data_IF_314407656783
#
_entry.id   IF_314407656783
#
_cell.length_a   1.000
_cell.length_b   1.000
_cell.length_c   1.000
_cell.angle_alpha   90.00
_cell.angle_beta   90.00
_cell.angle_gamma   90.00
#
_symmetry.space_group_name_H-M   'P 1'
#
loop_
_entity.id
_entity.type
_entity.pdbx_description
1 polymer ?
#
# COMPACT_ATOMS: atom_id res chain seq x y z
N UNK A 1 -10.94 -24.64 19.90
CA UNK A 1 -11.75 -23.35 20.01
C UNK A 1 -11.05 -22.40 19.84
N UNK A 2 -10.84 -21.60 18.43
CA UNK A 2 -10.20 -20.33 18.95
C UNK A 2 -11.40 -19.02 18.60
N UNK A 3 -10.79 -17.93 19.05
CA UNK A 3 -11.38 -16.89 19.35
C UNK A 3 -11.06 -16.01 18.56
N UNK A 4 -11.41 -14.81 17.48
CA UNK A 4 -10.45 -13.40 17.59
C UNK A 4 -11.59 -12.27 17.14
N UNK A 5 -11.57 -11.15 18.05
CA UNK A 5 -12.39 -10.01 18.24
C UNK A 5 -11.55 -9.27 16.95
N UNK A 6 -12.52 -8.40 15.99
CA UNK A 6 -11.99 -7.39 15.22
C UNK A 6 -11.77 -6.77 15.74
N UNK A 7 -11.13 -5.67 15.24
CA UNK A 7 -10.17 -4.87 15.59
C UNK A 7 -10.21 -3.55 14.39
N UNK A 8 -10.53 -2.11 14.81
CA UNK A 8 -10.68 -1.20 14.03
C UNK A 8 -10.07 -1.47 12.47
N UNK A 9 -8.70 -1.88 12.41
CA UNK A 9 -8.07 -2.22 10.91
C UNK A 9 -8.53 -2.91 10.43
N UNK A 10 -9.58 -4.13 10.97
CA UNK A 10 -10.04 -5.10 9.99
C UNK A 10 -11.81 -4.42 9.99
N UNK A 11 -11.61 -3.71 10.42
CA UNK A 11 -13.47 -3.19 10.49
C UNK A 11 -13.42 -2.81 8.93
N UNK A 12 -15.11 -2.71 8.60
CA UNK A 12 -15.21 -2.81 6.75
C UNK A 12 -15.13 -3.90 6.04
N UNK A 13 -13.98 -4.27 6.30
CA UNK A 13 -13.96 -5.41 5.28
C UNK A 13 -15.17 -7.10 5.30
N UNK A 14 -15.41 -7.48 4.15
CA UNK A 14 -16.45 -8.73 4.05
C UNK A 14 -15.82 -9.80 5.02
N UNK A 15 -16.57 -10.44 5.46
CA UNK A 15 -15.90 -11.40 6.47
C UNK A 15 -15.37 -13.13 5.67
N UNK A 16 -15.45 -12.98 4.29
CA UNK A 16 -14.95 -13.92 3.28
C UNK A 16 -13.58 -13.66 3.17
N UNK A 17 -13.18 -12.20 2.99
CA UNK A 17 -11.66 -11.79 2.92
C UNK A 17 -11.05 -11.47 3.81
N UNK A 18 -11.87 -11.41 4.72
CA UNK A 18 -11.01 -11.69 6.57
C UNK A 18 -10.76 -12.66 6.17
N UNK A 19 -11.20 -13.91 6.42
CA UNK A 19 -11.42 -15.12 6.55
C UNK A 19 -9.84 -15.96 5.42
N UNK A 20 -10.31 -15.65 4.65
CA UNK A 20 -9.35 -15.84 3.29
C UNK A 20 -7.71 -15.27 3.79
N UNK A 21 -7.38 -14.04 4.53
CA UNK A 21 -6.36 -13.47 5.27
C UNK A 21 -5.95 -14.34 5.98
N UNK A 22 -6.77 -14.45 7.20
CA UNK A 22 -6.52 -15.14 8.25
C UNK A 22 -6.15 -16.74 8.44
N UNK A 23 -7.04 -17.31 7.04
CA UNK A 23 -6.79 -19.08 7.38
C UNK A 23 -6.23 -19.21 5.15
N UNK A 24 -4.81 -18.46 5.01
CA UNK A 24 -4.65 -18.09 3.46
C UNK A 24 -4.19 -19.30 2.81
N UNK A 25 -4.12 -20.48 3.61
CA UNK A 25 -3.61 -21.81 2.51
C UNK A 25 -5.33 -22.33 2.46
N UNK A 26 -6.05 -22.09 3.40
CA UNK A 26 -7.30 -22.48 2.86
C UNK A 26 -8.24 -22.70 1.46
N UNK A 27 -8.63 -23.76 1.12
CA UNK A 27 -9.40 -23.33 -0.10
C UNK A 27 -11.13 -22.60 0.05
N UNK A 28 -10.96 -21.85 -0.92
CA UNK A 28 -12.38 -20.49 -0.80
C UNK A 28 -13.61 -21.77 -0.37
N UNK A 29 -13.61 -23.05 -1.09
CA UNK A 29 -14.40 -23.86 -0.55
C UNK A 29 -14.71 -24.58 0.95
N UNK A 30 -13.77 -24.11 1.36
CA UNK A 30 -13.49 -24.60 2.39
C UNK A 30 -13.73 -23.97 3.56
N UNK A 31 -13.58 -22.63 3.23
CA UNK A 31 -14.15 -21.26 3.96
C UNK A 31 -15.90 -21.22 4.15
N UNK A 32 -16.55 -21.57 3.20
CA UNK A 32 -17.95 -21.60 2.93
C UNK A 32 -18.30 -22.61 3.74
N UNK A 33 -18.03 -23.76 3.62
CA UNK A 33 -18.38 -24.56 4.23
C UNK A 33 -18.27 -24.98 5.11
N UNK A 34 -17.36 -24.40 5.92
CA UNK A 34 -17.13 -23.82 7.78
C UNK A 34 -18.50 -22.84 7.91
N UNK A 35 -18.44 -21.50 7.24
CA UNK A 35 -19.79 -21.26 7.61
C UNK A 35 -21.04 -21.38 7.73
N UNK A 36 -21.49 -22.43 6.43
CA UNK A 36 -22.44 -22.71 6.18
C UNK A 36 -22.77 -23.96 7.85
N UNK A 37 -21.61 -24.72 7.80
CA UNK A 37 -21.69 -25.67 8.96
C UNK A 37 -21.61 -25.36 10.23
N UNK A 38 -21.66 -23.89 10.87
CA UNK A 38 -21.24 -23.02 11.57
C UNK A 38 -20.34 -23.92 12.34
N UNK A 39 -19.29 -24.38 11.63
CA UNK A 39 -18.03 -24.23 12.20
C UNK A 39 -17.15 -22.62 12.16
N UNK A 40 -17.50 -22.06 11.94
CA UNK A 40 -17.02 -20.56 11.77
C UNK A 40 -18.64 -19.80 11.74
N UNK A 41 -18.51 -18.95 13.22
CA UNK A 41 -19.69 -18.11 13.42
C UNK A 41 -19.06 -17.01 13.56
N UNK A 42 -20.23 -15.61 12.98
CA UNK A 42 -19.54 -14.30 13.55
C UNK A 42 -20.98 -13.74 14.60
N UNK A 43 -20.26 -13.27 15.70
CA UNK A 43 -21.14 -13.35 16.47
C UNK A 43 -22.04 -14.32 17.55
N UNK A 44 -21.56 -15.44 17.32
CA UNK A 44 -22.29 -16.81 17.76
C UNK A 44 -23.27 -17.30 17.09
N UNK A 45 -23.51 -16.26 15.66
CA UNK A 45 -24.43 -16.53 14.53
C UNK A 45 -23.47 -17.37 13.18
N UNK A 46 -24.83 -18.21 12.52
CA UNK A 46 -24.29 -18.43 11.21
C UNK A 46 -24.56 -17.18 10.41
N UNK A 47 -22.96 -17.24 9.47
CA UNK A 47 -23.03 -16.15 8.58
C UNK A 47 -22.52 -16.85 7.06
N UNK A 48 -22.85 -16.05 5.70
CA UNK A 48 -22.87 -16.25 4.47
C UNK A 48 -21.38 -15.86 4.00
N UNK A 49 -20.23 -15.29 4.63
CA UNK A 49 -19.17 -14.22 4.58
C UNK A 49 -19.56 -13.10 3.69
N UNK A 50 -20.38 -12.53 3.02
CA UNK A 50 -20.52 -11.49 2.67
C UNK A 50 -20.96 -10.39 3.48
N UNK A 51 -20.92 -10.88 4.69
CA UNK A 51 -21.47 -9.62 5.94
C UNK A 51 -19.75 -8.97 6.17
N UNK A 52 -20.66 -7.17 6.42
CA UNK A 52 -18.88 -6.74 6.86
C UNK A 52 -18.82 -6.80 8.00
N UNK A 53 -18.02 -6.56 8.55
CA UNK A 53 -17.29 -7.13 9.78
C UNK A 53 -16.92 -5.68 10.49
N UNK A 54 -17.66 -5.28 11.52
CA UNK A 54 -17.54 -4.19 12.26
C UNK A 54 -16.51 -4.39 13.84
N UNK A 55 -15.92 -3.36 14.33
CA UNK A 55 -15.48 -3.07 15.24
C UNK A 55 -15.99 -3.98 16.35
N UNK A 56 -15.22 -4.78 17.16
CA UNK A 56 -15.74 -5.73 18.13
C UNK A 56 -16.51 -6.83 18.21
N UNK A 57 -16.71 -7.31 16.61
CA UNK A 57 -17.23 -8.40 15.73
C UNK A 57 -16.76 -9.85 16.97
N UNK A 58 -16.98 -10.77 16.94
CA UNK A 58 -16.38 -12.43 17.27
C UNK A 58 -16.30 -13.26 16.35
N UNK A 59 -15.44 -13.26 15.92
CA UNK A 59 -15.53 -14.64 14.92
C UNK A 59 -14.95 -16.03 16.03
N UNK A 60 -15.96 -17.20 15.91
CA UNK A 60 -15.81 -18.65 16.27
C UNK A 60 -14.99 -19.31 15.65
N UNK A 61 -14.24 -19.92 15.85
CA UNK A 61 -14.05 -20.91 15.15
C UNK A 61 -13.71 -22.28 15.88
N UNK A 62 -14.96 -23.14 15.32
CA UNK A 62 -15.22 -24.83 16.22
C UNK A 62 -14.87 -25.68 15.00
N UNK A 63 -12.92 -25.49 15.11
CA UNK A 63 -12.12 -26.15 14.34
C UNK A 63 -11.19 -27.06 15.17
N UNK A 64 -10.58 -27.74 14.62
CA UNK A 64 -9.24 -28.17 15.60
C UNK A 64 -8.36 -27.49 15.48
N UNK A 65 -7.18 -27.24 16.26
CA UNK A 65 -6.26 -26.61 15.95
C UNK A 65 -5.37 -27.10 15.13
N UNK A 66 -4.85 -28.02 15.07
CA UNK A 66 -4.13 -28.62 13.49
C UNK A 66 -4.72 -28.36 12.60
N UNK A 67 -5.85 -27.91 12.47
CA UNK A 67 -6.63 -27.30 11.24
C UNK A 67 -6.43 -25.70 11.13
N UNK A 68 -6.81 -25.51 11.95
CA UNK A 68 -6.18 -23.87 12.04
C UNK A 68 -4.85 -23.53 11.36
N UNK A 69 -3.57 -24.38 12.39
CA UNK A 69 -2.45 -23.80 12.29
C UNK A 69 -1.69 -24.55 10.51
N UNK A 70 -2.33 -25.86 10.10
CA UNK A 70 -2.38 -26.07 8.71
C UNK A 70 -3.31 -24.96 7.75
N UNK A 71 -3.77 -24.33 8.21
CA UNK A 71 -4.42 -22.83 7.04
C UNK A 71 -4.03 -21.86 7.14
N UNK A 72 -3.57 -21.38 8.94
CA UNK A 72 -2.87 -20.11 9.14
C UNK A 72 -1.35 -20.14 8.27
N UNK A 73 -0.81 -21.48 8.18
CA UNK A 73 0.91 -21.43 7.73
C UNK A 73 1.62 -20.53 8.91
N UNK A 74 2.63 -21.59 8.37
CA UNK A 74 3.56 -20.78 9.25
C UNK A 74 4.08 -18.92 8.66
N UNK A 75 3.41 -18.56 7.87
CA UNK A 75 3.48 -17.38 7.15
C UNK A 75 3.97 -16.59 8.34
N UNK A 76 3.25 -16.22 8.96
CA UNK A 76 3.14 -15.19 10.34
C UNK A 76 4.53 -15.05 10.72
N UNK A 77 5.13 -16.17 10.88
CA UNK A 77 6.35 -16.81 11.92
C UNK A 77 7.29 -16.70 11.22
N UNK A 78 7.70 -17.09 9.73
CA UNK A 78 8.47 -16.44 8.70
C UNK A 78 9.17 -15.49 7.99
N UNK A 79 7.90 -14.87 8.13
CA UNK A 79 8.77 -12.90 7.24
C UNK A 79 9.07 -12.49 8.49
N UNK A 80 10.61 -12.26 8.11
CA UNK A 80 11.44 -10.89 8.66
C UNK A 80 11.93 -10.01 7.79
N UNK A 81 10.87 -9.06 8.98
CA UNK A 81 10.87 -7.46 7.88
C UNK A 81 12.39 -6.57 8.79
N UNK A 82 12.77 -6.41 7.71
CA UNK A 82 14.32 -6.08 8.25
C UNK A 82 14.10 -4.16 8.73
N UNK A 83 14.41 -3.86 10.08
CA UNK A 83 14.15 -2.01 10.21
C UNK A 83 15.48 -1.99 9.99
N UNK A 84 15.64 -0.86 9.30
CA UNK A 84 15.91 0.58 8.55
C UNK A 84 16.31 1.66 10.03
N UNK A 85 17.50 1.63 10.66
CA UNK A 85 17.51 2.79 11.76
C UNK A 85 17.60 4.28 11.17
N UNK A 86 17.80 4.04 10.23
CA UNK A 86 17.81 5.38 9.56
C UNK A 86 16.69 5.68 8.69
N UNK A 87 15.48 5.35 8.50
CA UNK A 87 14.52 5.63 8.08
C UNK A 87 14.03 7.34 8.27
N UNK A 88 14.08 8.06 7.42
CA UNK A 88 13.58 9.65 7.92
C UNK A 88 12.42 9.47 8.31
N UNK A 89 11.45 9.57 9.03
CA UNK A 89 9.65 10.03 9.20
C UNK A 89 9.74 11.61 9.26
N UNK A 90 9.11 12.15 8.63
CA UNK A 90 8.59 13.32 8.28
C UNK A 90 7.50 13.51 9.60
N UNK A 91 6.53 12.73 9.48
CA UNK A 91 5.15 12.52 9.99
C UNK A 91 4.75 11.37 10.35
N UNK A 92 3.85 11.19 11.68
CA UNK A 92 3.61 9.90 12.07
C UNK A 92 2.42 10.20 13.22
N UNK A 93 1.00 9.92 12.58
CA UNK A 93 0.04 9.70 13.92
C UNK A 93 -0.43 8.30 13.55
N UNK A 94 -1.84 7.88 14.42
CA UNK A 94 -2.10 6.80 14.47
C UNK A 94 -2.58 6.15 13.12
N UNK A 95 -3.24 6.87 12.12
CA UNK A 95 -3.34 6.25 10.47
C UNK A 95 -2.29 6.20 9.45
N UNK A 96 -1.52 7.43 9.53
CA UNK A 96 -0.54 7.29 8.55
C UNK A 96 0.79 7.86 9.12
N UNK A 97 1.70 7.54 8.01
CA UNK A 97 3.39 7.93 7.89
C UNK A 97 3.84 8.22 6.83
N UNK A 98 4.20 9.36 7.25
CA UNK A 98 5.13 10.43 6.06
C UNK A 98 6.73 9.91 5.99
N UNK A 99 7.27 9.88 5.26
CA UNK A 99 8.89 8.93 5.35
C UNK A 99 9.06 10.01 4.04
N UNK A 100 10.76 10.61 4.26
CA UNK A 100 11.39 10.74 3.09
C UNK A 100 12.18 9.50 2.24
N UNK A 101 11.38 8.99 1.48
CA UNK A 101 12.50 8.00 0.92
C UNK A 101 13.95 8.07 -0.22
N UNK A 102 14.64 7.62 0.61
CA UNK A 102 16.42 7.83 -0.13
C UNK A 102 16.29 7.85 -1.33
N UNK A 103 17.11 8.32 -2.09
CA UNK A 103 17.42 7.85 -4.20
C UNK A 103 18.14 6.48 -3.81
N UNK A 104 18.08 5.96 -4.74
CA UNK A 104 18.33 4.39 -4.81
C UNK A 104 17.01 3.11 -4.19
N UNK A 105 16.35 3.57 -3.03
CA UNK A 105 15.24 2.51 -2.52
C UNK A 105 14.24 2.68 -3.35
N UNK A 106 13.70 0.84 -3.59
CA UNK A 106 12.33 0.86 -3.73
C UNK A 106 11.20 1.32 -3.28
N UNK A 107 10.34 1.67 -3.45
CA UNK A 107 8.82 2.32 -3.16
C UNK A 107 8.17 0.78 -2.81
N UNK A 108 8.25 -0.22 -3.91
CA UNK A 108 7.53 -1.48 -3.59
C UNK A 108 8.79 -2.40 -4.48
N UNK A 109 8.84 -3.57 -3.82
CA UNK A 109 9.41 -4.52 -4.37
C UNK A 109 8.89 -4.90 -5.88
N UNK A 110 10.08 -5.34 -6.80
CA UNK A 110 9.90 -5.98 -8.41
C UNK A 110 10.13 -6.91 -8.31
N UNK A 111 10.68 -7.95 -7.30
CA UNK A 111 11.03 -9.36 -7.71
C UNK A 111 10.74 -9.34 -5.71
N UNK A 112 10.84 -11.14 -5.81
CA UNK A 112 10.20 -11.67 -4.50
C UNK A 112 11.60 -11.27 -3.25
N UNK A 113 13.18 -11.56 -3.83
CA UNK A 113 13.95 -10.93 -2.94
C UNK A 113 14.10 -9.73 -3.01
N UNK A 114 13.37 -8.46 -3.56
CA UNK A 114 13.99 -7.46 -3.06
C UNK A 114 13.35 -6.77 -1.58
N UNK A 115 14.24 -5.81 -1.07
CA UNK A 115 13.71 -5.26 0.02
C UNK A 115 13.28 -3.86 -0.48
N UNK A 116 12.16 -3.37 0.19
CA UNK A 116 11.71 -1.64 -0.57
C UNK A 116 11.25 -1.20 0.70
N UNK A 117 10.53 -0.14 0.46
CA UNK A 117 10.08 0.86 1.61
C UNK A 117 9.03 0.22 2.53
N UNK A 118 8.12 -0.39 1.56
CA UNK A 118 6.94 -1.16 2.61
C UNK A 118 7.70 -2.48 3.52
N UNK A 119 8.31 -3.23 3.18
CA UNK A 119 8.95 -3.73 3.97
C UNK A 119 9.97 -3.10 5.64
N UNK A 120 10.95 -1.96 5.26
CA UNK A 120 11.04 -1.06 6.08
C UNK A 120 9.86 -0.54 6.68
N UNK A 121 9.09 0.22 6.14
CA UNK A 121 7.87 0.36 6.92
C UNK A 121 6.77 -0.52 8.16
N UNK A 122 7.05 -2.03 7.54
CA UNK A 122 6.19 -2.71 8.48
C UNK A 122 7.25 -3.43 9.39
N UNK A 123 8.88 -3.52 8.93
CA UNK A 123 9.81 -3.51 10.08
C UNK A 123 9.59 -2.49 11.36
N UNK A 124 9.45 -1.33 10.98
CA UNK A 124 9.29 -0.26 11.75
C UNK A 124 8.40 -0.08 12.49
N UNK A 125 6.81 -0.08 12.27
CA UNK A 125 6.19 -0.28 13.03
C UNK A 125 5.86 -2.17 14.29
N UNK A 126 6.63 -2.64 13.66
CA UNK A 126 6.89 -3.96 14.08
C UNK A 126 7.61 -3.53 15.61
N UNK A 127 9.03 -2.92 15.20
CA UNK A 127 9.78 -2.76 16.20
C UNK A 127 9.63 -1.49 17.19
N UNK A 128 8.55 -0.60 16.62
CA UNK A 128 8.26 0.09 17.80
C UNK A 128 6.78 -0.33 18.32
N UNK A 129 5.58 -1.56 17.99
CA UNK A 129 5.18 -2.14 18.62
C UNK A 129 3.49 -1.68 18.10
N UNK A 130 3.34 -0.86 16.78
CA UNK A 130 2.59 -0.09 15.97
C UNK A 130 1.41 -0.99 15.74
N UNK A 131 2.37 -2.27 15.18
CA UNK A 131 1.38 -3.48 14.85
C UNK A 131 2.35 -4.61 15.48
N UNK A 132 0.94 -5.69 15.55
CA UNK A 132 2.07 -7.01 15.92
C UNK A 132 2.06 -8.05 14.71
N UNK A 133 2.40 -9.00 15.07
CA UNK A 133 2.75 -9.70 13.56
C UNK A 133 1.02 -10.43 13.51
N UNK A 134 0.34 -11.15 14.78
CA UNK A 134 -0.82 -11.57 14.24
C UNK A 134 -1.90 -10.36 13.67
N UNK A 135 -1.84 -9.22 13.73
CA UNK A 135 -2.29 -7.61 12.35
C UNK A 135 -1.91 -8.11 11.28
N UNK A 136 -0.84 -8.33 11.14
CA UNK A 136 -0.35 -8.78 9.59
C UNK A 136 -0.74 -9.81 8.97
N UNK A 137 -1.95 -10.83 9.64
CA UNK A 137 -2.09 -11.96 9.32
C UNK A 137 -3.48 -11.25 8.40
N UNK A 138 -4.03 -10.08 8.72
CA UNK A 138 -5.50 -9.73 8.14
C UNK A 138 -5.29 -8.40 7.78
N UNK A 139 -4.26 -7.55 8.09
CA UNK A 139 -4.16 -6.29 7.76
C UNK A 139 -2.70 -5.45 6.95
N UNK A 140 -2.12 -5.72 6.19
CA UNK A 140 -0.55 -5.06 5.81
C UNK A 140 -0.77 -3.35 5.33
N UNK A 141 -0.06 -2.88 6.54
CA UNK A 141 0.37 -1.77 6.24
C UNK A 141 1.04 -1.16 4.63
N UNK A 142 0.61 -0.16 4.28
CA UNK A 142 1.22 -0.24 2.89
C UNK A 142 1.75 1.52 2.51
N UNK A 143 1.79 1.54 0.96
CA UNK A 143 2.34 2.91 1.00
C UNK A 143 1.24 3.25 -0.19
N UNK A 144 0.59 4.50 0.06
CA UNK A 144 -0.42 5.45 -0.61
C UNK A 144 0.26 5.89 -1.87
N UNK A 145 0.93 6.39 -2.34
CA UNK A 145 1.84 6.57 -2.90
C UNK A 145 3.44 5.91 -3.83
N UNK A 146 4.20 5.86 -4.61
CA UNK A 146 5.17 5.51 -5.24
C UNK A 146 5.97 6.66 -5.68
N UNK A 147 6.96 6.43 -5.24
CA UNK A 147 8.49 7.22 -6.03
C UNK A 147 9.48 6.00 -6.76
N UNK A 148 10.02 7.06 -8.39
CA UNK A 148 11.18 5.99 -8.97
C UNK A 148 12.38 5.30 -7.65
N UNK A 149 12.93 4.19 -8.10
CA UNK A 149 13.88 4.28 -7.04
C UNK A 149 15.13 4.85 -6.98
N UNK A 150 15.20 5.90 -7.97
CA UNK A 150 16.31 7.24 -8.29
C UNK A 150 15.26 8.45 -7.81
N UNK A 151 14.42 8.31 -7.51
CA UNK A 151 13.59 9.56 -7.10
C UNK A 151 13.65 9.63 -5.48
N UNK A 152 14.14 10.92 -4.47
CA UNK A 152 13.82 10.72 -3.42
C UNK A 152 12.63 11.73 -2.93
N UNK A 153 12.50 11.78 -1.85
CA UNK A 153 11.25 12.38 -1.38
C UNK A 153 9.85 12.14 -0.49
N UNK A 154 8.54 12.91 -0.66
CA UNK A 154 8.13 12.44 0.03
C UNK A 154 7.14 11.11 -0.02
N UNK A 155 6.86 10.31 1.04
CA UNK A 155 6.14 8.87 0.49
C UNK A 155 5.38 8.89 1.62
N UNK A 156 3.98 8.66 1.45
CA UNK A 156 3.08 8.40 2.19
C UNK A 156 2.29 6.76 2.69
N UNK A 157 3.00 6.56 4.20
CA UNK A 157 1.90 5.05 4.41
C UNK A 157 0.51 5.44 4.84
N UNK A 158 -0.06 3.96 5.07
CA UNK A 158 -0.88 3.58 5.86
C UNK A 158 -1.08 2.72 6.47
N UNK A 159 -1.07 3.24 8.24
CA UNK A 159 -0.52 2.55 8.88
C UNK A 159 -1.96 1.94 9.57
N UNK A 160 -3.18 2.28 9.29
CA UNK A 160 -4.49 1.59 9.46
C UNK A 160 -5.03 1.92 8.04
N UNK A 161 -6.07 0.59 7.90
CA UNK A 161 -7.36 0.32 7.33
C UNK A 161 -8.37 2.11 6.73
N UNK A 162 -7.97 2.80 7.03
CA UNK A 162 -8.56 3.87 7.41
C UNK A 162 -7.42 4.92 6.33
N UNK A 163 -6.64 5.06 7.22
CA UNK A 163 -5.37 5.25 6.37
C UNK A 163 -4.77 5.62 5.47
N UNK A 164 -4.81 4.23 5.01
CA UNK A 164 -5.16 3.59 3.45
C UNK A 164 -6.01 3.80 2.57
N UNK A 165 -7.45 3.96 3.08
CA UNK A 165 -8.21 4.02 1.87
C UNK A 165 -8.35 5.74 1.49
N UNK A 166 -8.18 6.41 2.62
CA UNK A 166 -8.35 7.99 2.63
C UNK A 166 -7.22 8.75 1.72
N UNK A 167 -6.27 8.44 2.07
CA UNK A 167 -4.65 8.86 2.02
C UNK A 167 -5.08 8.35 -0.36
N UNK A 168 -5.90 6.71 0.03
CA UNK A 168 -5.25 5.81 -1.35
C UNK A 168 -6.83 6.59 -2.47
N UNK A 169 -8.01 7.30 -2.13
CA UNK A 169 -8.76 7.99 -2.54
C UNK A 169 -8.28 9.53 -2.91
N UNK A 170 -8.02 9.99 -2.04
CA UNK A 170 -6.95 11.50 -2.30
C UNK A 170 -5.87 11.68 -3.32
N UNK A 171 -5.07 9.79 -3.33
CA UNK A 171 -4.04 10.31 -4.51
C UNK A 171 -4.87 10.29 -6.08
N UNK A 172 -5.47 9.06 -6.01
CA UNK A 172 -6.45 8.78 -6.75
C UNK A 172 -7.25 9.72 -7.81
N UNK A 173 -8.24 10.85 -6.81
CA UNK A 173 -8.74 11.67 -7.12
C UNK A 173 -8.31 12.96 -7.19
N UNK A 174 -6.81 13.18 -6.96
CA UNK A 174 -5.82 14.14 -7.46
C UNK A 174 -5.91 15.29 -6.73
N UNK A 175 -6.79 15.16 -5.49
CA UNK A 175 -7.05 16.17 -4.33
C UNK A 175 -5.70 16.71 -3.30
N UNK A 176 -4.57 15.94 -3.81
CA UNK A 176 -3.33 16.44 -3.46
C UNK A 176 -2.59 16.79 -4.43
N UNK A 177 -2.10 18.24 -4.09
CA UNK A 177 -0.90 18.85 -5.05
C UNK A 177 0.29 17.67 -4.86
N UNK A 178 0.81 17.51 -5.67
CA UNK A 178 2.26 17.07 -5.68
C UNK A 178 3.44 17.95 -6.49
N UNK A 179 4.58 17.97 -5.94
CA UNK A 179 5.75 19.06 -6.74
C UNK A 179 7.09 18.41 -6.75
N UNK A 180 7.88 18.72 -7.27
CA UNK A 180 9.12 17.61 -7.50
C UNK A 180 10.33 19.20 -7.75
N UNK A 181 11.21 19.34 -7.07
CA UNK A 181 12.04 19.70 -7.72
C UNK A 181 13.10 18.88 -8.87
N UNK A 182 13.55 19.18 -9.66
CA UNK A 182 14.14 18.84 -10.85
C UNK A 182 15.26 19.43 -11.44
N UNK A 183 16.54 18.61 -11.61
CA UNK A 183 17.68 19.55 -11.99
C UNK A 183 17.69 19.23 -13.19
N UNK A 184 17.85 20.63 -14.47
CA UNK A 184 17.78 20.27 -15.47
C UNK A 184 18.63 21.16 -16.95
N UNK A 185 19.61 19.85 -17.73
CA UNK A 185 20.32 21.23 -18.46
C UNK A 185 19.56 21.76 -19.20
N UNK A 186 20.35 23.08 -19.70
CA UNK A 186 20.02 24.63 -20.31
C UNK A 186 19.76 25.51 -19.24
N UNK A 187 19.06 26.36 -19.60
CA UNK A 187 19.08 27.84 -19.06
C UNK A 187 17.21 28.13 -19.02
N UNK A 188 16.85 27.47 -18.62
CA UNK A 188 15.22 27.94 -18.78
C UNK A 188 14.87 29.51 -17.89
N UNK A 189 14.27 30.09 -18.38
CA UNK A 189 14.26 31.50 -17.61
C UNK A 189 12.65 31.47 -17.34
N UNK A 190 11.46 30.81 -18.00
CA UNK A 190 10.06 31.12 -17.74
C UNK A 190 9.50 29.52 -17.40
N UNK A 191 8.48 30.33 -16.79
CA UNK A 191 7.24 28.92 -16.22
C UNK A 191 6.72 28.67 -17.94
N UNK A 192 6.67 26.94 -17.83
CA UNK A 192 5.67 26.73 -19.11
C UNK A 192 4.87 25.76 -18.45
N UNK A 193 3.73 25.81 -19.36
CA UNK A 193 2.65 24.44 -19.31
C UNK A 193 2.89 23.96 -20.23
N UNK A 194 3.09 22.54 -20.23
CA UNK A 194 3.16 21.55 -21.12
C UNK A 194 1.85 20.34 -21.24
N UNK A 195 1.11 20.15 -22.37
CA UNK A 195 0.16 19.67 -22.50
C UNK A 195 0.17 18.17 -23.58
N UNK A 196 -0.12 17.32 -23.62
CA UNK A 196 0.21 16.37 -24.97
C UNK A 196 -0.49 14.35 -23.88
N UNK A 197 -0.40 13.34 -24.89
CA UNK A 197 -0.85 12.38 -24.75
C UNK A 197 0.19 11.38 -25.02
N UNK A 198 0.11 10.49 -23.34
CA UNK A 198 1.08 9.29 -23.68
C UNK A 198 0.24 8.29 -23.93
N UNK A 199 1.45 7.21 -24.67
CA UNK A 199 0.89 5.79 -24.55
C UNK A 199 1.86 5.24 -24.15
N UNK A 200 1.36 4.20 -23.36
CA UNK A 200 2.23 3.15 -23.31
C UNK A 200 2.63 2.18 -23.87
N UNK A 201 3.48 1.15 -24.97
CA UNK A 201 3.66 0.29 -25.17
C UNK A 201 3.94 -1.27 -24.15
N UNK A 202 2.39 -2.14 -24.09
CA UNK A 202 2.99 -2.72 -22.92
C UNK A 202 3.80 -3.87 -23.13
N UNK A 203 3.92 -4.20 -24.47
CA UNK A 203 4.86 -5.32 -24.53
C UNK A 203 6.78 -5.02 -24.44
N UNK A 204 7.13 -3.66 -24.65
CA UNK A 204 8.05 -2.85 -24.85
C UNK A 204 8.50 -2.49 -23.44
N UNK A 205 7.59 -1.89 -22.58
CA UNK A 205 7.07 -0.85 -21.63
C UNK A 205 7.89 0.57 -21.81
N UNK A 206 7.99 0.77 -23.33
CA UNK A 206 8.20 2.32 -23.93
C UNK A 206 6.92 3.33 -24.02
N UNK A 207 7.66 4.42 -23.20
CA UNK A 207 6.36 5.44 -23.35
C UNK A 207 6.64 6.62 -24.39
N UNK A 208 5.71 6.54 -25.45
CA UNK A 208 5.34 7.82 -26.96
C UNK A 208 4.70 8.98 -26.09
N UNK A 209 5.32 10.12 -26.25
CA UNK A 209 4.49 11.48 -25.91
C UNK A 209 4.17 11.81 -27.28
N UNK A 210 3.00 12.44 -27.92
CA UNK A 210 2.56 12.71 -28.38
C UNK A 210 1.71 14.11 -28.36
N UNK A 211 1.43 15.30 -29.13
CA UNK A 211 0.97 16.18 -29.08
C UNK A 211 -0.82 15.79 -29.65
N UNK A 212 -1.01 14.86 -30.42
CA UNK A 212 -2.17 14.56 -30.87
C UNK A 212 -2.73 13.39 -30.25
N UNK A 213 -3.92 13.45 -30.33
CA UNK A 213 -4.64 11.96 -28.95
C UNK A 213 -4.92 10.85 -30.38
N UNK A 214 -4.31 9.83 -29.74
CA UNK A 214 -4.56 9.16 -30.16
C UNK A 214 -5.07 7.50 -29.95
N UNK A 215 -5.97 6.47 -30.07
CA UNK A 215 -6.86 5.84 -29.42
C UNK A 215 -5.66 4.81 -28.48
N UNK A 216 -6.32 4.44 -27.11
CA UNK A 216 -5.15 4.32 -25.97
C UNK A 216 -4.52 5.19 -25.47
N UNK A 217 -4.30 6.50 -25.98
CA UNK A 217 -3.34 7.57 -25.21
C UNK A 217 -4.05 7.98 -24.18
N UNK A 218 -3.44 8.17 -22.47
CA UNK A 218 -3.78 9.04 -21.86
C UNK A 218 -3.50 10.20 -22.00
N UNK A 219 -4.22 11.84 -21.28
CA UNK A 219 -4.21 12.99 -21.39
C UNK A 219 -2.79 13.03 -19.84
N UNK A 220 -2.08 13.78 -20.96
CA UNK A 220 -0.80 14.27 -19.50
C UNK A 220 -0.55 15.82 -19.42
N UNK A 221 -0.16 16.17 -18.36
CA UNK A 221 0.10 17.50 -18.42
C UNK A 221 1.03 17.93 -17.51
N UNK A 222 1.88 18.99 -17.45
CA UNK A 222 2.89 19.14 -16.10
C UNK A 222 3.36 20.61 -16.85
N UNK A 223 3.12 21.49 -15.19
CA UNK A 223 3.61 22.39 -15.28
C UNK A 223 5.17 22.77 -14.54
N UNK A 224 5.62 23.73 -14.86
CA UNK A 224 7.21 23.91 -14.58
C UNK A 224 7.27 25.50 -14.13
N UNK A 225 7.83 25.70 -13.02
CA UNK A 225 8.58 27.24 -12.71
C UNK A 225 9.75 26.77 -12.21
N UNK A 226 11.07 27.56 -13.19
CA UNK A 226 12.45 28.13 -12.76
C UNK A 226 12.65 28.56 -11.36
N UNK A 227 12.99 27.86 -10.46
CA UNK A 227 13.98 27.95 -8.65
C UNK A 227 14.56 29.08 -9.13
N UNK A 228 15.24 28.57 -9.53
CA UNK A 228 17.25 28.73 -9.94
C UNK A 228 18.36 28.63 -11.27
N UNK A 229 18.69 29.07 -11.46
CA UNK A 229 19.68 28.52 -13.16
C UNK A 229 21.45 28.94 -12.41
N UNK A 230 21.98 27.90 -12.88
CA UNK A 230 23.35 28.30 -13.45
C UNK A 230 24.42 27.95 -14.34
N UNK A 231 25.04 28.48 -14.96
CA UNK A 231 25.22 28.19 -16.66
C UNK A 231 24.56 27.66 -16.94
N UNK A 232 24.80 26.20 -17.20
CA UNK A 232 24.20 25.40 -18.00
C UNK A 232 23.23 24.59 -17.20
N UNK A 233 22.68 24.96 -16.24
CA UNK A 233 21.76 24.00 -15.27
C UNK A 233 20.49 25.07 -14.45
N UNK A 234 19.44 23.86 -15.09
CA UNK A 234 17.96 25.23 -13.92
C UNK A 234 17.89 23.91 -12.86
N UNK A 235 17.37 24.56 -12.58
CA UNK A 235 16.52 23.70 -10.89
C UNK A 235 15.10 24.47 -11.38
N UNK A 236 14.00 23.37 -11.70
CA UNK A 236 12.72 23.56 -11.76
C UNK A 236 11.88 22.92 -10.63
N UNK A 237 10.99 23.82 -10.02
CA UNK A 237 9.81 22.83 -9.53
C UNK A 237 8.42 23.07 -10.52
N UNK A 238 8.39 21.47 -10.69
CA UNK A 238 7.72 20.79 -11.38
C UNK A 238 6.14 20.42 -10.50
#
# INVERSE_FOLDING_TARGET
>A
MKETIIKENESGQRLDKYLKKYLPQAPGSFIYKMLRKKNITLNGKKAAGQEKLKTGDSIKFFLAEETIDKFTGNAAASESYPVKKDLEIIYEDDNILLINKPAGMLSQKAKKEDVSLVEYVIGYLLSNGSVTKEELLTFHPGICNRLDRNTSGMVVAGKSLAGLQIMGEAFKERTLAKYYLCLVKGCIKETSHIRGYLKKDEKTNKVMISRKMSEGAAAIETEYEPVAYQKELTLLKV
#
